data_IF_608067272591
#
_entry.id   IF_608067272591
#
_cell.length_a   1.000
_cell.length_b   1.000
_cell.length_c   1.000
_cell.angle_alpha   90.00
_cell.angle_beta   90.00
_cell.angle_gamma   90.00
#
_symmetry.space_group_name_H-M   'P 1'
#
loop_
_entity.id
_entity.type
_entity.pdbx_description
1 polymer ?
#
# COMPACT_ATOMS: atom_id res chain seq x y z
N UNK A 1 -39.28 -35.97 15.07
CA UNK A 1 -38.90 -35.00 15.70
C UNK A 1 -39.97 -34.14 15.65
N UNK A 2 -40.64 -33.42 17.11
CA UNK A 2 -41.71 -32.68 17.01
C UNK A 2 -42.04 -32.06 16.28
N UNK A 3 -42.92 -31.12 15.18
CA UNK A 3 -42.71 -29.73 14.71
C UNK A 3 -41.64 -28.85 15.39
N UNK A 4 -42.16 -28.64 16.76
CA UNK A 4 -41.21 -27.38 17.45
C UNK A 4 -40.34 -27.95 17.89
N UNK A 5 -39.54 -28.94 17.78
CA UNK A 5 -38.23 -29.37 17.90
C UNK A 5 -37.51 -29.09 15.82
N UNK A 6 -38.32 -29.39 15.05
CA UNK A 6 -38.02 -29.16 13.74
C UNK A 6 -37.75 -27.47 13.77
N UNK A 7 -38.59 -26.75 14.19
CA UNK A 7 -38.43 -24.92 13.92
C UNK A 7 -37.90 -24.48 14.82
N UNK A 8 -37.29 -25.33 16.19
CA UNK A 8 -35.73 -24.61 16.93
C UNK A 8 -34.52 -24.77 16.61
N UNK A 9 -34.52 -26.01 15.80
CA UNK A 9 -33.39 -26.63 14.78
C UNK A 9 -33.53 -25.79 13.62
N UNK A 10 -34.14 -25.17 12.96
CA UNK A 10 -34.47 -25.02 11.40
C UNK A 10 -33.42 -22.90 12.36
N UNK A 11 -34.44 -22.26 13.41
CA UNK A 11 -33.84 -20.91 14.12
C UNK A 11 -32.41 -21.19 14.34
N UNK A 12 -31.54 -22.37 14.92
CA UNK A 12 -30.28 -22.16 15.71
C UNK A 12 -29.46 -22.34 13.83
N UNK A 13 -30.01 -22.87 12.88
CA UNK A 13 -29.15 -23.17 11.75
C UNK A 13 -29.51 -21.73 10.96
N UNK A 14 -30.38 -21.02 11.39
CA UNK A 14 -30.14 -19.66 10.90
C UNK A 14 -29.60 -18.46 11.22
N UNK A 15 -29.21 -19.21 12.61
CA UNK A 15 -28.18 -17.87 13.48
C UNK A 15 -27.15 -18.15 13.47
N UNK A 16 -26.95 -20.16 12.84
CA UNK A 16 -25.78 -19.77 12.93
C UNK A 16 -24.39 -19.68 11.44
N UNK A 17 -26.07 -19.01 10.74
CA UNK A 17 -25.38 -18.49 9.52
C UNK A 17 -25.07 -17.02 9.16
N UNK A 18 -25.53 -16.41 10.18
CA UNK A 18 -25.52 -15.31 10.76
C UNK A 18 -24.29 -15.01 11.31
N UNK A 19 -23.37 -15.53 11.96
CA UNK A 19 -21.88 -15.77 12.35
C UNK A 19 -20.78 -15.46 11.83
N UNK A 20 -20.81 -16.13 10.63
CA UNK A 20 -19.88 -15.24 9.63
C UNK A 20 -19.84 -14.45 9.07
N UNK A 21 -19.96 -13.26 10.24
CA UNK A 21 -19.84 -11.91 9.58
C UNK A 21 -18.49 -11.91 9.55
N UNK A 22 -17.65 -12.62 9.00
CA UNK A 22 -16.33 -12.54 8.14
C UNK A 22 -15.87 -10.71 8.38
N UNK A 23 -15.23 -10.37 9.40
CA UNK A 23 -15.09 -9.02 9.33
C UNK A 23 -14.03 -8.72 7.68
N UNK A 24 -14.82 -8.20 7.02
CA UNK A 24 -14.27 -7.92 5.56
C UNK A 24 -12.68 -6.98 6.32
N UNK A 25 -12.17 -7.49 6.13
CA UNK A 25 -11.04 -6.36 6.03
C UNK A 25 -10.73 -5.41 5.23
N UNK A 26 -10.47 -4.08 5.97
CA UNK A 26 -10.62 -2.88 5.17
C UNK A 26 -10.63 -2.75 3.13
N UNK A 27 -9.86 -3.92 3.16
CA UNK A 27 -9.54 -4.11 1.94
C UNK A 27 -9.66 -5.76 1.56
N UNK A 28 -10.40 -5.50 0.54
CA UNK A 28 -10.21 -6.60 -0.19
C UNK A 28 -9.64 -7.10 -1.56
N UNK A 29 -8.34 -7.39 -1.44
CA UNK A 29 -7.29 -7.93 -2.18
C UNK A 29 -7.38 -9.03 -2.85
N UNK A 30 -7.12 -8.19 -4.32
CA UNK A 30 -7.40 -9.04 -5.53
C UNK A 30 -5.61 -8.87 -6.59
N UNK A 31 -5.49 -10.18 -6.82
CA UNK A 31 -4.30 -9.52 -7.90
C UNK A 31 -4.61 -9.27 -8.96
N UNK A 32 -3.78 -8.44 -9.37
CA UNK A 32 -4.43 -7.23 -10.36
C UNK A 32 -3.36 -7.80 -11.80
N UNK A 33 -1.92 -8.25 -11.35
CA UNK A 33 -0.83 -8.81 -12.29
C UNK A 33 0.27 -8.64 -11.52
N UNK A 34 0.98 -9.48 -12.56
CA UNK A 34 2.77 -9.77 -11.98
C UNK A 34 3.41 -9.19 -13.39
N UNK A 35 4.08 -8.57 -12.79
CA UNK A 35 5.60 -7.97 -13.52
C UNK A 35 6.84 -7.44 -12.26
N UNK A 36 8.04 -8.24 -13.67
CA UNK A 36 9.73 -8.08 -13.18
C UNK A 36 9.46 -9.01 -11.53
N UNK A 37 8.31 -10.15 -11.56
CA UNK A 37 8.36 -10.85 -10.43
C UNK A 37 7.90 -10.32 -9.36
N UNK A 38 7.33 -9.00 -9.32
CA UNK A 38 6.50 -8.69 -8.27
C UNK A 38 5.10 -9.12 -8.59
N UNK A 39 4.52 -9.38 -7.35
CA UNK A 39 3.13 -9.56 -7.75
C UNK A 39 2.14 -7.67 -7.37
N UNK A 40 1.25 -7.29 -8.06
CA UNK A 40 0.70 -6.29 -7.73
C UNK A 40 -0.96 -6.66 -7.17
N UNK A 41 -1.17 -6.20 -6.14
CA UNK A 41 -2.64 -6.45 -5.86
C UNK A 41 -3.42 -5.15 -5.57
N UNK A 42 -5.20 -5.26 -5.84
CA UNK A 42 -5.46 -3.86 -5.84
C UNK A 42 -6.61 -4.32 -4.87
N UNK A 43 -7.21 -3.31 -4.50
CA UNK A 43 -8.83 -3.52 -3.89
C UNK A 43 -9.66 -2.19 -4.02
N UNK A 44 -10.67 -2.48 -3.82
CA UNK A 44 -11.72 -0.70 -4.10
C UNK A 44 -11.72 -0.48 -2.44
N UNK A 45 -12.00 0.42 -2.39
CA UNK A 45 -12.18 1.25 -1.14
C UNK A 45 -13.47 1.58 -1.06
N UNK A 46 -13.99 1.27 -0.16
CA UNK A 46 -15.67 1.39 0.09
C UNK A 46 -16.30 3.24 0.14
N UNK A 47 -16.81 3.70 -0.80
CA UNK A 47 -17.35 4.87 -0.23
C UNK A 47 -16.50 6.06 -1.29
N UNK A 48 -15.38 5.39 -1.86
CA UNK A 48 -14.21 6.29 -3.15
C UNK A 48 -14.05 5.78 -4.04
N UNK A 49 -13.90 6.70 -4.85
CA UNK A 49 -13.55 6.37 -6.36
C UNK A 49 -12.11 5.94 -6.95
N UNK A 50 -11.09 6.06 -5.64
CA UNK A 50 -9.54 5.87 -6.00
C UNK A 50 -9.63 3.84 -5.01
N UNK A 51 -9.02 3.23 -5.87
CA UNK A 51 -8.29 2.13 -5.65
C UNK A 51 -7.02 1.93 -4.27
N UNK A 52 -7.12 1.26 -3.59
CA UNK A 52 -5.97 0.70 -2.50
C UNK A 52 -5.03 -0.47 -3.42
N UNK A 53 -3.82 0.17 -4.03
CA UNK A 53 -3.10 -0.38 -4.76
C UNK A 53 -1.74 -1.40 -3.57
N UNK A 54 -1.12 -2.13 -3.72
CA UNK A 54 0.11 -3.11 -3.22
C UNK A 54 0.61 -3.80 -3.87
N UNK A 55 2.05 -3.64 -3.90
CA UNK A 55 3.12 -4.90 -4.36
C UNK A 55 4.09 -5.64 -3.43
N UNK A 56 4.02 -6.73 -3.47
CA UNK A 56 4.93 -7.27 -3.22
C UNK A 56 6.18 -8.24 -4.04
N UNK A 57 7.44 -8.01 -3.66
CA UNK A 57 8.35 -8.35 -4.42
C UNK A 57 9.57 -8.94 -3.40
N UNK A 58 10.43 -9.82 -4.11
CA UNK A 58 11.82 -10.39 -3.48
C UNK A 58 12.61 -9.17 -4.32
N UNK A 59 13.77 -8.23 -3.69
CA UNK A 59 14.53 -7.54 -3.86
C UNK A 59 15.78 -7.73 -3.31
N UNK A 60 16.76 -8.26 -4.64
CA UNK A 60 17.76 -8.45 -3.84
C UNK A 60 19.12 -7.58 -3.83
N UNK A 61 18.31 -7.07 -2.59
CA UNK A 61 19.45 -5.56 -2.24
C UNK A 61 19.23 -5.68 -0.53
N UNK A 62 19.86 -5.33 0.45
CA UNK A 62 19.73 -4.91 1.98
C UNK A 62 18.79 -3.89 2.08
N UNK A 63 18.55 -3.84 3.33
CA UNK A 63 17.13 -2.85 3.64
C UNK A 63 18.06 -1.42 3.44
N UNK A 64 19.14 -1.03 3.96
CA UNK A 64 19.58 0.06 4.31
C UNK A 64 20.05 0.41 2.67
N UNK A 65 20.13 -0.40 1.49
CA UNK A 65 20.59 -0.32 0.29
C UNK A 65 19.26 0.77 -0.40
N UNK A 66 18.17 0.27 0.04
CA UNK A 66 16.64 0.83 -0.45
C UNK A 66 16.35 1.82 0.16
N UNK A 67 16.75 2.01 1.79
CA UNK A 67 16.68 3.30 2.37
C UNK A 67 17.60 4.42 1.99
N UNK A 68 18.87 3.99 1.59
CA UNK A 68 19.61 5.31 1.04
C UNK A 68 19.22 5.80 -0.53
N UNK A 69 18.24 5.00 -1.31
CA UNK A 69 17.51 5.04 -2.41
C UNK A 69 16.43 6.03 -2.51
N UNK A 70 15.28 5.87 -1.12
CA UNK A 70 14.17 6.43 -0.63
C UNK A 70 14.75 7.55 -0.26
N UNK A 71 16.22 7.83 0.15
CA UNK A 71 16.17 8.98 0.98
C UNK A 71 16.81 10.26 -0.44
N UNK A 72 17.35 9.54 -1.38
CA UNK A 72 17.64 10.14 -2.27
C UNK A 72 16.87 10.91 -2.97
N UNK A 73 15.89 11.91 -2.75
CA UNK A 73 14.65 12.83 -3.08
C UNK A 73 15.16 13.40 -4.76
N UNK A 74 16.00 14.13 -4.47
CA UNK A 74 16.09 14.55 -5.92
C UNK A 74 17.10 14.04 -6.70
N UNK A 75 17.73 12.38 -6.72
CA UNK A 75 17.58 11.63 -7.78
C UNK A 75 15.91 10.92 -8.19
N UNK A 76 14.87 11.00 -7.58
CA UNK A 76 14.10 10.15 -7.69
C UNK A 76 13.87 10.00 -9.45
N UNK A 77 13.81 11.17 -10.08
CA UNK A 77 13.47 11.02 -11.70
C UNK A 77 14.31 9.94 -12.49
N UNK A 78 15.83 9.30 -11.64
CA UNK A 78 16.55 8.88 -12.18
C UNK A 78 15.59 7.03 -12.71
N UNK A 79 15.26 7.13 -11.69
CA UNK A 79 14.41 5.77 -11.25
C UNK A 79 13.17 5.55 -10.94
N UNK A 80 12.17 6.51 -11.17
CA UNK A 80 11.10 6.67 -10.60
C UNK A 80 9.58 6.97 -11.66
N UNK A 81 9.65 6.02 -12.44
CA UNK A 81 8.97 6.14 -13.91
C UNK A 81 7.94 7.82 -14.37
N UNK A 82 7.34 7.46 -13.31
CA UNK A 82 6.34 8.36 -13.34
C UNK A 82 6.93 9.91 -12.85
N UNK A 83 8.10 10.22 -12.25
CA UNK A 83 8.67 11.68 -11.55
C UNK A 83 9.37 11.87 -12.39
N UNK A 84 8.81 13.29 -12.54
CA UNK A 84 9.19 14.07 -14.09
C UNK A 84 10.87 14.79 -13.46
N UNK A 85 10.12 15.36 -12.18
CA UNK A 85 10.86 16.62 -10.81
C UNK A 85 10.53 16.29 -9.88
N UNK A 86 11.49 16.57 -9.01
CA UNK A 86 11.98 16.67 -7.54
C UNK A 86 12.41 18.15 -7.15
N UNK A 87 11.79 18.69 -5.74
CA UNK A 87 12.48 19.82 -4.67
C UNK A 87 12.70 19.51 -3.73
N UNK A 88 13.43 19.77 -2.70
CA UNK A 88 13.30 19.44 -1.35
C UNK A 88 12.92 20.95 -1.09
N UNK A 89 11.84 21.23 -0.38
CA UNK A 89 11.22 22.15 0.24
C UNK A 89 11.74 22.68 1.61
N UNK A 90 11.95 21.59 2.19
CA UNK A 90 12.28 22.02 3.73
C UNK A 90 12.92 20.58 4.27
N UNK A 91 13.52 21.06 4.96
CA UNK A 91 14.22 19.67 5.78
C UNK A 91 13.80 19.98 7.63
N UNK A 92 13.27 19.06 7.69
CA UNK A 92 12.22 19.13 9.11
C UNK A 92 13.25 18.59 10.32
N UNK A 93 13.87 17.80 10.01
CA UNK A 93 14.28 16.70 11.15
C UNK A 93 15.52 15.73 9.59
N UNK A 94 16.51 16.36 10.21
CA UNK A 94 17.77 15.43 9.46
C UNK A 94 18.27 13.92 10.08
N UNK A 95 18.26 14.13 11.12
CA UNK A 95 18.50 13.02 12.16
C UNK A 95 17.40 12.13 11.87
N UNK A 96 16.15 12.30 11.60
CA UNK A 96 15.44 11.61 11.63
C UNK A 96 14.81 11.44 10.25
N UNK A 97 15.19 11.52 9.43
CA UNK A 97 14.76 11.32 8.07
C UNK A 97 13.23 12.36 7.86
N UNK A 98 13.28 13.38 8.06
CA UNK A 98 12.34 13.90 7.64
C UNK A 98 12.04 15.35 7.48
N UNK A 99 11.32 15.49 6.04
CA UNK A 99 11.74 15.77 4.66
C UNK A 99 10.42 16.72 4.45
N UNK A 100 10.48 17.91 3.86
CA UNK A 100 9.15 18.27 3.17
C UNK A 100 9.35 18.54 1.21
N UNK A 101 8.93 17.45 0.52
CA UNK A 101 9.49 18.32 -0.96
C UNK A 101 8.09 17.66 -1.82
N UNK A 102 8.69 18.95 -2.99
CA UNK A 102 7.62 18.95 -4.13
C UNK A 102 8.03 17.75 -4.93
N UNK A 103 6.89 17.08 -6.11
CA UNK A 103 6.91 16.17 -6.57
C UNK A 103 6.16 16.72 -7.63
N UNK A 104 6.80 16.58 -9.43
CA UNK A 104 6.06 16.78 -10.33
C UNK A 104 5.69 14.92 -10.83
N UNK A 105 4.69 14.32 -11.04
CA UNK A 105 4.01 13.40 -11.83
C UNK A 105 3.95 13.63 -13.22
N UNK A 106 3.85 12.98 -13.87
CA UNK A 106 3.94 13.15 -15.49
C UNK A 106 3.49 11.37 -16.09
N UNK A 107 2.26 11.75 -16.17
CA UNK A 107 1.82 10.09 -16.91
C UNK A 107 1.52 10.42 -18.47
N UNK A 108 1.49 9.77 -19.36
CA UNK A 108 1.28 9.89 -20.80
C UNK A 108 0.00 9.95 -20.98
N UNK A 109 -0.34 11.19 -21.60
CA UNK A 109 -1.81 10.93 -21.91
C UNK A 109 -3.14 11.75 -20.84
N UNK A 110 -2.09 12.11 -19.79
CA UNK A 110 -2.46 13.05 -18.22
C UNK A 110 -1.77 14.30 -17.93
N UNK A 111 -2.72 15.51 -17.77
CA UNK A 111 -2.15 16.37 -17.24
C UNK A 111 -1.32 15.98 -16.07
N UNK A 112 -0.11 16.84 -16.15
CA UNK A 112 0.62 16.86 -15.01
C UNK A 112 -0.09 16.91 -13.70
N UNK A 113 0.74 16.09 -12.47
CA UNK A 113 0.19 16.04 -10.87
C UNK A 113 1.30 17.14 -9.96
N UNK A 114 0.90 17.72 -9.40
CA UNK A 114 2.09 18.41 -8.29
C UNK A 114 1.82 17.70 -7.09
N UNK A 115 2.27 17.21 -6.11
CA UNK A 115 2.11 16.82 -4.91
C UNK A 115 3.35 17.52 -3.85
N UNK A 116 3.16 17.85 -2.59
CA UNK A 116 3.48 18.25 -2.00
C UNK A 116 3.43 16.98 -0.75
N UNK A 117 4.62 16.35 -0.37
CA UNK A 117 4.63 15.20 0.30
C UNK A 117 5.66 15.61 1.90
N UNK A 118 4.84 15.31 3.12
CA UNK A 118 5.96 15.34 4.54
C UNK A 118 6.28 13.76 4.24
N UNK A 119 7.77 13.57 3.82
CA UNK A 119 8.06 12.00 4.69
C UNK A 119 8.90 11.79 5.83
N UNK A 120 8.40 10.89 5.98
CA UNK A 120 9.85 10.30 7.19
C UNK A 120 9.64 8.58 6.99
N UNK A 121 11.43 8.72 7.19
CA UNK A 121 11.47 7.21 6.92
C UNK A 121 11.91 6.63 8.19
N UNK A 122 11.55 5.36 8.56
CA UNK A 122 11.80 4.40 9.24
C UNK A 122 12.34 2.99 8.55
N UNK A 123 13.51 3.10 9.27
CA UNK A 123 14.36 1.33 8.59
C UNK A 123 13.67 0.59 9.89
N UNK A 124 13.38 -0.46 9.65
CA UNK A 124 13.08 -1.93 10.35
C UNK A 124 14.76 -2.45 10.24
N UNK A 125 15.65 -2.39 10.68
CA UNK A 125 17.13 -3.36 10.58
C UNK A 125 16.96 -4.74 11.21
N UNK A 126 15.83 -4.55 12.48
CA UNK A 126 15.89 -6.07 12.48
C UNK A 126 14.98 -7.29 11.33
N UNK A 127 13.75 -6.65 11.30
CA UNK A 127 13.14 -7.36 10.46
C UNK A 127 13.37 -7.11 9.06
N UNK A 128 14.23 -6.22 8.62
CA UNK A 128 14.54 -5.74 7.36
C UNK A 128 16.11 -6.60 6.96
N UNK A 129 16.90 -7.52 7.63
CA UNK A 129 17.69 -8.47 7.58
C UNK A 129 17.29 -9.46 6.39
N UNK A 130 17.68 -9.17 5.09
CA UNK A 130 17.57 -10.35 3.78
C UNK A 130 19.68 -9.98 3.37
N UNK A 131 19.96 -11.19 3.42
CA UNK A 131 21.60 -11.35 3.39
C UNK A 131 22.30 -11.87 5.16
#
# INVERSE_FOLDING_TARGET
>A
MTNKNFIITLILMLFMASATGFASDRYQWKLAGTEDGCQIHTSNVAGKDYIAAKATCVIPARIEVIGVILRDIPNYPEWMDDCKTTKILKTVDDEKDVFIFWLRQHVTMFPDRDMVLRSKTIIDMKNGRSL
#
